data_IF_967423588638
#
_entry.id   IF_967423588638
#
_cell.length_a   1.000
_cell.length_b   1.000
_cell.length_c   1.000
_cell.angle_alpha   90.00
_cell.angle_beta   90.00
_cell.angle_gamma   90.00
#
_symmetry.space_group_name_H-M   'P 1'
#
loop_
_entity.id
_entity.type
_entity.pdbx_description
1 polymer ?
#
# COMPACT_ATOMS: atom_id res chain seq x y z
N UNK A 1 29.40 10.24 -28.07
CA UNK A 1 28.27 9.76 -26.83
C UNK A 1 27.18 10.73 -26.39
N UNK A 2 25.88 10.43 -27.08
CA UNK A 2 24.72 11.42 -26.84
C UNK A 2 24.45 11.14 -25.27
N UNK A 3 24.54 11.22 -24.02
CA UNK A 3 24.01 11.51 -22.79
C UNK A 3 22.31 11.81 -23.08
N UNK A 4 21.51 10.87 -23.13
CA UNK A 4 19.94 11.67 -23.26
C UNK A 4 19.76 12.06 -21.93
N UNK A 5 19.53 13.73 -22.40
CA UNK A 5 19.06 14.02 -20.67
C UNK A 5 17.70 13.41 -20.28
N UNK A 6 17.88 13.37 -19.23
CA UNK A 6 16.73 12.64 -18.81
C UNK A 6 15.12 13.42 -18.79
N UNK A 7 15.37 14.74 -18.87
CA UNK A 7 14.55 15.80 -19.46
C UNK A 7 13.30 15.64 -20.33
N UNK A 8 14.69 14.85 -21.75
CA UNK A 8 14.11 14.63 -22.46
C UNK A 8 13.44 13.11 -22.92
N UNK A 9 13.44 12.15 -21.59
CA UNK A 9 13.09 11.17 -21.69
C UNK A 9 11.49 10.75 -21.32
N UNK A 10 10.14 10.48 -22.27
CA UNK A 10 9.35 10.62 -21.72
C UNK A 10 9.28 9.30 -20.86
N UNK A 11 7.69 9.37 -20.10
CA UNK A 11 7.49 8.61 -19.37
C UNK A 11 6.94 7.25 -19.92
N UNK A 12 6.22 7.47 -21.30
CA UNK A 12 5.90 6.37 -22.03
C UNK A 12 7.02 4.86 -22.73
N UNK A 13 7.98 5.65 -22.44
CA UNK A 13 9.19 4.87 -22.36
C UNK A 13 9.83 3.35 -21.32
N UNK A 14 9.35 3.91 -20.56
CA UNK A 14 8.91 3.47 -18.85
C UNK A 14 7.98 1.63 -19.16
N UNK A 15 7.93 0.89 -18.58
CA UNK A 15 7.62 -0.30 -18.72
C UNK A 15 6.02 -0.08 -18.12
N UNK A 16 4.98 -0.85 -18.93
CA UNK A 16 3.89 -0.65 -18.34
C UNK A 16 3.34 1.04 -18.01
N UNK A 17 3.85 2.04 -18.75
CA UNK A 17 3.41 3.33 -19.07
C UNK A 17 2.84 3.60 -20.24
N UNK A 18 1.02 2.83 -20.48
CA UNK A 18 0.40 3.31 -22.05
C UNK A 18 -0.48 4.58 -21.51
N UNK A 19 -0.82 5.11 -22.59
CA UNK A 19 -1.28 6.21 -22.95
C UNK A 19 -1.94 6.50 -22.01
N UNK A 20 -3.25 6.01 -21.11
CA UNK A 20 -4.18 6.37 -20.19
C UNK A 20 -3.51 7.15 -18.83
N UNK A 21 -2.55 5.78 -18.60
CA UNK A 21 -1.13 6.14 -17.47
C UNK A 21 -0.52 7.27 -17.62
N UNK A 22 -0.12 7.53 -19.00
CA UNK A 22 0.64 8.50 -19.44
C UNK A 22 -0.14 9.87 -19.37
N UNK A 23 -1.40 10.02 -19.48
CA UNK A 23 -2.48 10.72 -18.97
C UNK A 23 -2.53 11.29 -17.89
N UNK A 24 -2.87 10.04 -17.00
CA UNK A 24 -3.31 10.51 -14.82
C UNK A 24 -1.73 10.89 -14.66
N UNK A 25 -0.58 10.62 -15.21
CA UNK A 25 0.87 11.18 -15.00
C UNK A 25 1.02 13.09 -14.84
N UNK A 26 0.73 12.87 -16.39
CA UNK A 26 0.53 14.46 -16.62
C UNK A 26 -0.67 15.45 -15.52
N UNK A 27 -1.24 14.76 -15.10
CA UNK A 27 -2.25 15.54 -14.40
C UNK A 27 -1.63 16.04 -12.94
N UNK A 28 -0.55 15.46 -12.85
CA UNK A 28 0.47 15.75 -11.28
C UNK A 28 1.87 16.24 -12.13
N UNK A 29 1.96 16.57 -12.92
CA UNK A 29 3.09 17.44 -13.75
C UNK A 29 4.04 16.48 -13.95
N UNK A 30 3.84 15.10 -13.84
CA UNK A 30 4.73 14.21 -14.58
C UNK A 30 4.94 13.97 -16.03
N UNK A 31 5.92 14.16 -17.56
CA UNK A 31 5.85 13.51 -18.09
C UNK A 31 7.16 13.24 -18.50
N UNK A 32 8.00 13.58 -17.80
CA UNK A 32 9.51 12.67 -18.02
C UNK A 32 10.38 11.74 -16.96
N UNK A 33 11.41 11.29 -17.15
CA UNK A 33 11.90 10.31 -15.98
C UNK A 33 12.45 11.56 -15.51
N UNK A 34 13.03 12.75 -15.42
CA UNK A 34 13.38 13.18 -14.82
C UNK A 34 12.60 14.16 -13.74
N UNK A 35 11.20 14.43 -14.23
CA UNK A 35 9.88 14.91 -13.00
C UNK A 35 9.85 13.81 -12.58
N UNK A 36 9.62 12.23 -12.50
CA UNK A 36 9.39 11.73 -12.18
C UNK A 36 10.81 11.01 -10.73
N UNK A 37 11.29 11.12 -11.18
CA UNK A 37 12.97 11.18 -10.58
C UNK A 37 12.77 12.25 -9.27
N UNK A 38 12.24 13.54 -9.18
CA UNK A 38 12.05 14.48 -8.69
C UNK A 38 10.92 14.61 -8.26
N UNK A 39 10.53 13.74 -8.37
CA UNK A 39 9.05 13.74 -7.57
C UNK A 39 8.72 13.07 -6.58
N UNK A 40 9.57 13.93 -5.19
CA UNK A 40 10.05 13.10 -3.70
C UNK A 40 8.82 12.33 -2.98
N UNK A 41 9.34 11.53 -2.34
CA UNK A 41 7.95 10.83 -0.99
C UNK A 41 7.90 12.05 -0.03
N UNK A 42 6.33 12.36 0.04
CA UNK A 42 6.46 13.26 1.30
C UNK A 42 6.41 12.79 2.57
N UNK A 43 6.32 11.20 2.72
CA UNK A 43 6.81 10.73 3.98
C UNK A 43 7.29 9.42 3.75
N UNK A 44 7.91 8.37 4.35
CA UNK A 44 8.23 7.02 4.66
C UNK A 44 7.52 6.44 5.84
N UNK A 45 7.13 5.29 5.19
CA UNK A 45 6.47 4.62 6.24
C UNK A 45 7.09 3.35 6.66
N UNK A 46 7.07 3.10 8.08
CA UNK A 46 8.24 1.73 8.60
C UNK A 46 7.32 0.70 8.61
N UNK A 47 7.67 -0.29 7.54
CA UNK A 47 6.64 -1.77 7.11
C UNK A 47 7.85 -3.21 7.60
N UNK A 48 8.53 -2.53 7.77
CA UNK A 48 10.25 -3.67 8.05
C UNK A 48 9.72 -4.65 9.42
N UNK A 49 8.83 -4.32 10.22
CA UNK A 49 8.65 -5.16 11.74
C UNK A 49 7.31 -5.32 11.42
N UNK A 50 7.38 -6.24 11.96
CA UNK A 50 5.41 -7.25 12.82
C UNK A 50 5.60 -6.63 14.23
N UNK A 51 4.34 -6.23 14.53
CA UNK A 51 4.22 -5.94 15.78
C UNK A 51 3.07 -6.89 16.10
N UNK A 52 3.09 -7.67 17.31
CA UNK A 52 1.81 -8.29 18.39
C UNK A 52 0.85 -7.24 18.43
N UNK A 53 -0.56 -7.75 18.02
CA UNK A 53 -1.89 -7.64 18.19
C UNK A 53 -1.71 -6.73 19.15
N UNK A 54 -1.67 -7.19 20.54
CA UNK A 54 -1.90 -7.00 22.01
C UNK A 54 -1.06 -5.81 22.50
N UNK A 55 -0.15 -5.70 21.72
CA UNK A 55 1.01 -4.45 21.87
C UNK A 55 0.77 -3.24 21.35
N UNK A 56 -0.24 -3.58 20.54
CA UNK A 56 -0.82 -2.04 19.51
C UNK A 56 -0.91 -0.58 20.55
N UNK A 57 -0.48 0.32 20.10
CA UNK A 57 -1.23 1.66 21.21
C UNK A 57 -1.51 2.71 19.78
N UNK A 58 -2.63 3.36 20.35
CA UNK A 58 -3.57 4.15 19.61
C UNK A 58 -2.67 5.07 19.29
N UNK A 59 -2.40 5.50 17.94
CA UNK A 59 -1.98 6.83 17.27
C UNK A 59 -0.71 5.82 16.62
N UNK A 60 -0.48 4.95 16.65
CA UNK A 60 0.88 4.33 15.93
C UNK A 60 0.35 3.71 14.85
N UNK A 61 1.20 3.80 13.53
CA UNK A 61 1.38 3.22 12.63
C UNK A 61 2.01 1.83 12.65
N UNK A 62 1.54 0.76 12.92
CA UNK A 62 2.26 -1.00 12.70
C UNK A 62 1.61 -1.64 11.69
N UNK A 63 2.49 -2.30 11.27
CA UNK A 63 1.96 -3.61 10.30
C UNK A 63 1.90 -5.06 11.24
N UNK A 64 1.11 -5.47 11.08
CA UNK A 64 0.51 -6.75 12.17
C UNK A 64 0.35 -7.92 10.80
N UNK A 65 0.77 -9.12 11.39
CA UNK A 65 -0.29 -10.24 10.74
C UNK A 65 -1.27 -10.88 11.63
N UNK A 66 -2.30 -11.44 11.02
CA UNK A 66 -3.20 -12.62 11.89
C UNK A 66 -3.92 -13.23 10.83
N UNK A 67 -4.78 -14.36 11.58
CA UNK A 67 -5.16 -15.15 10.96
C UNK A 67 -6.94 -14.31 11.10
N UNK A 68 -8.08 -14.47 9.89
CA UNK A 68 -9.33 -13.60 10.07
C UNK A 68 -10.14 -14.94 10.78
N UNK A 69 -10.72 -14.06 11.93
CA UNK A 69 -11.75 -14.83 12.92
C UNK A 69 -13.14 -14.66 12.25
N UNK A 70 -13.76 -13.11 11.81
CA UNK A 70 -14.83 -13.16 11.29
C UNK A 70 -14.88 -12.21 10.05
N UNK A 71 -15.82 -12.03 9.76
CA UNK A 71 -15.96 -11.19 8.22
C UNK A 71 -17.70 -10.69 8.37
N UNK A 72 -17.92 -9.20 9.34
CA UNK A 72 -19.34 -9.00 9.44
C UNK A 72 -19.68 -7.81 8.41
N UNK A 73 -20.25 -7.90 8.07
CA UNK A 73 -21.19 -6.15 7.27
C UNK A 73 -22.21 -5.73 8.60
N UNK A 74 -22.50 -4.80 8.63
CA UNK A 74 -23.14 -3.64 9.00
C UNK A 74 -24.18 -3.16 8.10
N UNK A 75 -25.88 -3.08 8.16
CA UNK A 75 -26.67 -2.49 7.65
C UNK A 75 -26.90 -1.45 8.34
N UNK A 76 -26.38 -0.38 9.48
CA UNK A 76 -27.07 0.49 10.01
C UNK A 76 -26.89 1.44 9.85
N UNK A 77 -26.44 3.00 9.94
CA UNK A 77 -26.81 4.38 9.68
C UNK A 77 -26.13 4.21 8.42
N UNK A 78 -24.30 3.48 8.27
CA UNK A 78 -23.61 3.35 6.90
C UNK A 78 -23.31 2.14 7.03
N UNK A 79 -23.30 1.10 5.51
CA UNK A 79 -22.64 0.25 5.28
C UNK A 79 -21.06 0.18 5.68
N UNK A 80 -20.60 -0.85 6.14
CA UNK A 80 -19.15 -0.75 6.49
C UNK A 80 -19.06 -2.78 6.88
N UNK A 81 -17.74 -3.02 6.21
CA UNK A 81 -17.69 -4.03 6.92
C UNK A 81 -16.48 -3.88 7.79
N UNK A 82 -16.63 -5.12 8.75
CA UNK A 82 -15.45 -5.09 10.00
C UNK A 82 -14.94 -6.75 9.88
N UNK A 83 -13.76 -6.76 9.62
CA UNK A 83 -13.03 -7.78 9.43
C UNK A 83 -12.04 -8.30 10.78
N UNK A 84 -12.32 -8.71 12.01
CA UNK A 84 -11.83 -9.47 12.92
C UNK A 84 -10.27 -10.68 12.38
N UNK A 85 -9.18 -9.57 12.81
CA UNK A 85 -7.77 -10.19 12.59
C UNK A 85 -7.06 -10.96 14.11
N UNK A 86 -6.65 -12.01 14.69
CA UNK A 86 -6.47 -12.64 15.53
C UNK A 86 -4.78 -13.32 15.32
N UNK A 87 -3.33 -13.00 16.26
CA UNK A 87 -2.25 -13.48 16.06
C UNK A 87 -2.13 -14.47 17.16
N UNK A 88 -3.02 -14.23 18.34
CA UNK A 88 -2.60 -14.95 19.77
C UNK A 88 -2.57 -13.99 20.92
N UNK A 89 -1.80 -12.93 20.59
CA UNK A 89 -1.94 -11.86 21.29
C UNK A 89 -2.83 -11.05 22.06
N UNK A 90 -3.63 -10.98 20.40
CA UNK A 90 -5.16 -9.88 20.81
C UNK A 90 -5.86 -9.79 19.40
N UNK A 91 -6.84 -9.11 19.45
CA UNK A 91 -7.45 -9.29 18.34
C UNK A 91 -7.70 -7.79 17.39
N UNK A 92 -7.78 -7.71 16.63
CA UNK A 92 -7.53 -6.05 15.82
C UNK A 92 -8.88 -6.50 15.03
N UNK A 93 -9.28 -4.66 14.98
CA UNK A 93 -10.25 -4.59 13.92
C UNK A 93 -10.31 -4.06 12.29
N UNK A 94 -10.26 -4.51 11.47
CA UNK A 94 -9.61 -4.02 10.38
C UNK A 94 -11.40 -3.13 9.86
N UNK A 95 -11.69 -2.03 9.63
CA UNK A 95 -12.94 -1.15 9.47
C UNK A 95 -13.02 -0.95 8.12
N UNK A 96 -13.79 -1.31 7.08
CA UNK A 96 -13.92 -0.33 5.71
C UNK A 96 -15.16 0.21 5.46
N UNK A 97 -15.30 1.39 5.18
CA UNK A 97 -16.45 1.94 4.56
C UNK A 97 -16.73 1.58 2.81
N UNK A 98 -16.14 1.39 2.26
CA UNK A 98 -15.74 1.24 0.72
C UNK A 98 -15.57 0.02 0.84
N UNK A 99 -15.82 -1.32 0.56
CA UNK A 99 -15.79 -2.61 -0.08
C UNK A 99 -16.72 -2.93 -0.87
N UNK A 100 -16.34 -4.44 -1.83
CA UNK A 100 -16.39 -5.10 -2.51
C UNK A 100 -17.07 -6.54 -2.32
N UNK A 101 -17.74 -7.77 -3.02
CA UNK A 101 -17.60 -9.00 -3.03
C UNK A 101 -16.21 -9.53 -3.19
N UNK A 102 -15.36 -9.01 -3.81
CA UNK A 102 -13.86 -10.02 -4.20
C UNK A 102 -13.25 -9.62 -2.48
N UNK A 103 -13.19 -8.33 -2.06
CA UNK A 103 -12.84 -8.38 -0.67
C UNK A 103 -13.51 -8.99 0.34
N UNK A 104 -14.70 -9.11 0.12
CA UNK A 104 -15.12 -9.91 1.77
C UNK A 104 -14.64 -11.56 1.43
N UNK A 105 -14.74 -11.58 -0.23
CA UNK A 105 -14.25 -13.03 0.06
C UNK A 105 -13.38 -13.10 -0.13
N UNK A 106 -12.05 -12.46 -0.10
CA UNK A 106 -10.52 -12.56 -0.02
C UNK A 106 -10.29 -12.87 1.36
N UNK A 107 -10.92 -12.10 2.29
CA UNK A 107 -10.83 -11.78 3.94
C UNK A 107 -12.38 -13.19 4.31
N UNK A 108 -12.18 -14.24 3.74
CA UNK A 108 -12.68 -15.41 4.56
C UNK A 108 -12.05 -15.53 6.07
N UNK A 109 -12.53 -16.43 6.43
CA UNK A 109 -12.31 -16.98 8.05
C UNK A 109 -11.31 -18.19 7.53
N UNK A 110 -10.05 -18.12 8.52
CA UNK A 110 -8.84 -18.75 8.14
C UNK A 110 -7.81 -18.43 7.60
N UNK A 111 -8.19 -17.34 6.90
CA UNK A 111 -7.27 -16.68 5.78
C UNK A 111 -6.35 -15.93 6.55
N UNK A 112 -4.94 -15.95 6.25
CA UNK A 112 -3.65 -14.99 6.90
C UNK A 112 -3.73 -13.93 6.32
N UNK A 113 -3.86 -12.46 7.09
CA UNK A 113 -3.46 -11.54 6.26
C UNK A 113 -2.41 -10.30 6.69
N UNK A 114 -1.52 -9.41 6.22
CA UNK A 114 -1.02 -8.57 6.56
C UNK A 114 -1.55 -7.95 6.33
N UNK A 115 -1.58 -6.50 7.30
CA UNK A 115 -2.14 -5.49 7.48
C UNK A 115 -1.21 -4.04 8.00
N UNK A 116 -1.11 -3.05 7.61
CA UNK A 116 -0.82 -1.80 7.60
C UNK A 116 -1.74 -0.64 7.75
N UNK A 117 -1.11 0.11 8.85
CA UNK A 117 -2.18 0.82 9.09
C UNK A 117 -2.09 1.74 10.53
N UNK A 118 -2.89 2.83 10.86
CA UNK A 118 -3.10 3.68 12.05
C UNK A 118 -4.06 2.47 12.92
N UNK A 119 -3.35 2.32 14.09
CA UNK A 119 -3.72 1.75 15.09
C UNK A 119 -4.61 3.01 15.84
N UNK A 120 -6.38 2.52 16.19
CA UNK A 120 -6.86 3.43 16.96
C UNK A 120 -7.61 2.50 18.05
N UNK A 121 -8.18 3.13 18.79
CA UNK A 121 -8.92 2.64 20.11
C UNK A 121 -10.46 2.73 19.11
N UNK A 122 -11.14 1.22 19.50
CA UNK A 122 -11.93 0.70 18.56
C UNK A 122 -13.09 0.06 19.96
N UNK A 123 -14.45 0.06 19.60
CA UNK A 123 -15.18 -0.35 20.40
C UNK A 123 -14.98 -1.82 21.34
N UNK A 124 -14.35 -2.54 20.59
CA UNK A 124 -13.40 -4.09 20.99
C UNK A 124 -11.91 -4.40 21.16
N UNK A 125 -10.95 -3.13 21.16
CA UNK A 125 -10.08 -3.65 21.53
C UNK A 125 -9.66 -2.37 20.29
N UNK A 126 -8.19 -2.66 19.65
CA UNK A 126 -7.71 -1.84 18.39
C UNK A 126 -7.99 -2.34 17.49
N UNK A 127 -8.21 -1.27 16.66
CA UNK A 127 -8.71 -0.75 15.41
C UNK A 127 -8.47 -0.22 14.23
N UNK A 128 -7.94 -0.52 12.84
CA UNK A 128 -7.58 0.07 11.58
C UNK A 128 -8.70 0.32 11.33
N UNK A 129 -8.96 1.66 10.46
CA UNK A 129 -10.06 2.02 9.58
C UNK A 129 -9.23 2.52 7.97
N UNK A 130 -9.75 1.65 7.10
CA UNK A 130 -9.03 1.38 5.89
C UNK A 130 -7.30 1.07 6.05
N UNK A 131 -6.96 -0.25 6.61
CA UNK A 131 -5.85 -0.33 6.49
C UNK A 131 -5.55 -1.05 4.76
N UNK A 132 -4.42 -0.77 4.66
CA UNK A 132 -3.52 -1.55 3.31
C UNK A 132 -3.66 -3.13 4.03
N UNK A 133 -4.02 -4.27 3.29
CA UNK A 133 -3.77 -5.53 3.59
C UNK A 133 -3.62 -6.07 2.52
N UNK A 134 -3.20 -7.20 2.48
CA UNK A 134 -2.63 -8.54 1.59
C UNK A 134 -2.36 -9.73 2.55
N UNK A 135 -3.54 -10.97 1.91
CA UNK A 135 -3.73 -11.78 2.07
C UNK A 135 -2.95 -12.90 1.63
N UNK A 136 -2.29 -13.44 2.71
CA UNK A 136 -0.91 -14.16 2.56
C UNK A 136 -1.53 -15.82 1.47
N UNK A 137 -0.63 -16.69 1.38
CA UNK A 137 -0.83 -18.05 0.69
C UNK A 137 -0.36 -18.83 2.07
N UNK A 138 -1.28 -19.94 1.80
CA UNK A 138 -1.19 -21.37 3.37
C UNK A 138 -0.20 -21.25 3.39
N UNK A 139 1.58 -21.36 2.84
CA UNK A 139 2.56 -21.57 3.37
C UNK A 139 3.53 -20.42 3.01
N UNK A 140 2.98 -19.12 2.93
CA UNK A 140 3.88 -17.92 2.78
C UNK A 140 4.39 -17.81 4.16
N UNK A 141 5.54 -17.33 4.02
CA UNK A 141 6.10 -16.43 5.14
C UNK A 141 5.67 -14.93 4.87
N UNK A 142 5.39 -14.35 5.95
CA UNK A 142 5.19 -12.78 5.42
C UNK A 142 6.56 -12.19 5.15
N UNK A 143 6.24 -11.78 3.38
CA UNK A 143 7.18 -11.07 2.74
C UNK A 143 7.36 -9.44 3.30
N UNK A 144 7.60 -8.73 4.24
CA UNK A 144 7.87 -7.72 4.61
C UNK A 144 8.69 -6.87 3.83
N UNK A 145 8.52 -5.70 4.25
CA UNK A 145 9.67 -4.37 3.26
C UNK A 145 10.68 -4.56 3.65
N UNK A 146 11.91 -4.56 2.94
CA UNK A 146 13.32 -4.27 3.50
C UNK A 146 13.89 -2.87 3.36
N UNK A 147 13.10 -2.03 3.06
CA UNK A 147 13.26 -0.59 3.67
C UNK A 147 11.91 -0.15 3.86
N UNK A 148 12.34 1.19 4.27
CA UNK A 148 11.08 2.07 4.24
C UNK A 148 10.45 2.43 3.38
N UNK A 149 9.52 2.64 3.28
CA UNK A 149 8.52 2.32 1.86
C UNK A 149 7.86 3.98 1.06
N UNK A 150 8.10 4.30 0.47
CA UNK A 150 7.98 5.83 0.05
C UNK A 150 6.55 5.72 0.04
N UNK A 151 5.78 7.13 0.34
CA UNK A 151 4.73 7.59 -0.12
C UNK A 151 4.32 8.97 -1.00
N UNK A 152 4.65 8.91 -2.07
CA UNK A 152 4.09 10.35 -3.10
C UNK A 152 2.97 10.99 -2.66
N UNK A 153 3.05 12.20 -3.27
CA UNK A 153 1.89 12.65 -3.89
C UNK A 153 1.44 12.40 -5.25
N UNK A 154 0.10 12.34 -5.38
CA UNK A 154 -0.34 11.69 -5.91
C UNK A 154 -2.05 11.96 -6.22
N UNK A 155 -3.01 11.94 -7.18
CA UNK A 155 -3.96 12.37 -7.69
C UNK A 155 -4.87 11.04 -7.63
N UNK A 156 -6.14 11.27 -7.51
CA UNK A 156 -7.17 10.53 -8.40
C UNK A 156 -6.58 9.59 -9.16
N UNK A 157 -6.68 8.26 -9.32
CA UNK A 157 -6.49 7.51 -10.29
C UNK A 157 -4.84 7.10 -10.30
N UNK A 158 -4.13 7.13 -9.89
CA UNK A 158 -2.71 7.22 -9.61
C UNK A 158 -2.48 5.90 -8.15
N UNK A 159 -1.79 4.60 -8.00
CA UNK A 159 -1.83 4.31 -7.43
C UNK A 159 -0.30 4.37 -6.82
N UNK A 160 -0.28 4.39 -5.31
CA UNK A 160 1.32 4.32 -4.89
C UNK A 160 2.37 3.11 -5.16
N UNK A 161 1.69 2.16 -5.44
CA UNK A 161 2.33 0.89 -5.76
C UNK A 161 3.16 1.02 -7.70
N UNK A 162 1.99 1.86 -8.11
CA UNK A 162 2.82 2.75 -9.61
C UNK A 162 3.48 3.01 -9.72
N UNK A 163 3.28 4.43 -8.79
CA UNK A 163 4.43 5.44 -8.65
C UNK A 163 5.91 4.29 -8.15
N UNK A 164 5.74 3.97 -7.00
CA UNK A 164 7.00 3.07 -5.96
C UNK A 164 7.67 2.51 -8.02
N UNK A 165 6.91 1.83 -8.41
CA UNK A 165 7.36 1.30 -9.57
C UNK A 165 8.01 1.43 -10.82
N UNK A 166 7.47 2.34 -11.26
CA UNK A 166 7.85 3.72 -12.63
C UNK A 166 9.80 4.20 -11.72
N UNK A 167 9.54 4.51 -10.09
CA UNK A 167 10.66 5.68 -9.57
C UNK A 167 11.85 4.41 -10.06
N UNK A 168 11.36 3.26 -9.11
CA UNK A 168 12.62 2.04 -9.32
C UNK A 168 12.80 2.09 -10.81
N UNK A 169 12.23 1.39 -11.81
CA UNK A 169 12.80 1.72 -13.03
C UNK A 169 13.26 2.80 -13.67
N UNK A 170 12.97 4.13 -13.54
CA UNK A 170 13.38 5.24 -13.70
C UNK A 170 14.96 4.96 -12.91
N UNK A 171 15.38 4.88 -12.05
CA UNK A 171 16.43 5.28 -11.04
C UNK A 171 17.79 4.13 -11.66
N UNK A 172 16.78 2.87 -11.90
CA UNK A 172 17.80 1.98 -12.65
C UNK A 172 18.17 2.29 -14.11
N UNK A 173 17.38 3.17 -15.00
CA UNK A 173 17.69 3.60 -16.57
C UNK A 173 18.40 5.15 -15.69
N UNK A 174 18.53 5.66 -15.28
CA UNK A 174 19.66 7.07 -14.58
C UNK A 174 21.01 6.50 -14.85
N UNK A 175 21.50 4.77 -13.92
CA UNK A 175 22.41 4.49 -13.65
C UNK A 175 23.13 3.81 -14.55
N UNK A 176 22.17 3.21 -16.22
CA UNK A 176 22.90 3.17 -16.87
C UNK A 176 23.80 4.53 -18.16
N UNK A 177 22.38 5.36 -18.40
CA UNK A 177 22.91 6.59 -18.98
C UNK A 177 24.43 7.00 -18.62
N UNK A 178 24.77 6.89 -17.16
CA UNK A 178 25.76 7.13 -16.71
C UNK A 178 27.51 6.45 -17.33
N UNK A 179 26.99 5.56 -18.09
CA UNK A 179 27.98 4.65 -18.74
C UNK A 179 28.24 5.31 -20.30
#
# INVERSE_FOLDING_TARGET
>A
MKGRLLDAVPLSSLTGVGAALSNKLAKINLHTVQDLLLHLPLRYEDRTHLYPIGELLPGVYATVEGEVLNCNISFGGRRMMTCQISDGSGILTMRFFNFNAAMKNSLATGRRVLAYGEAKRGKYGAEMIHPEYRVQGDLSTPELQETLTPVYPTTEGVKQATLRKLTDQGAGSARHLRH
#
